data_IF_428444933898
#
_entry.id   IF_428444933898
#
_cell.length_a   1.000
_cell.length_b   1.000
_cell.length_c   1.000
_cell.angle_alpha   90.00
_cell.angle_beta   90.00
_cell.angle_gamma   90.00
#
_symmetry.space_group_name_H-M   'P 1'
#
loop_
_entity.id
_entity.type
_entity.pdbx_description
1 polymer ?
#
# COMPACT_ATOMS: atom_id res chain seq x y z
N UNK A 1 6.09 38.39 -0.96
CA UNK A 1 5.19 37.80 0.60
C UNK A 1 4.40 36.56 -0.10
N UNK A 2 4.66 35.35 0.54
CA UNK A 2 4.01 34.33 0.27
C UNK A 2 2.67 34.52 1.25
N UNK A 3 1.94 34.34 0.47
CA UNK A 3 0.46 33.84 0.79
C UNK A 3 -0.81 32.48 1.07
N UNK A 4 0.19 31.84 0.48
CA UNK A 4 0.02 30.70 0.22
C UNK A 4 -0.20 29.86 1.72
N UNK A 5 -1.26 29.07 2.53
CA UNK A 5 -1.21 28.57 3.48
C UNK A 5 -1.01 27.05 3.45
N UNK A 6 0.01 26.65 4.62
CA UNK A 6 0.13 25.34 4.66
C UNK A 6 -0.72 24.57 4.78
N UNK A 7 -1.18 23.81 3.71
CA UNK A 7 -2.31 22.89 4.00
C UNK A 7 -1.77 21.35 4.24
N UNK A 8 -2.27 21.02 5.59
CA UNK A 8 -1.93 19.22 6.35
C UNK A 8 -2.95 18.32 6.28
N UNK A 9 -3.22 17.70 5.52
CA UNK A 9 -4.30 16.98 5.21
C UNK A 9 -4.50 16.21 6.49
N UNK A 10 -5.28 15.42 7.30
CA UNK A 10 -5.70 14.60 8.66
C UNK A 10 -5.45 13.34 7.93
N UNK A 11 -4.24 13.06 8.98
CA UNK A 11 -4.56 11.77 8.78
C UNK A 11 -5.53 10.38 8.25
N UNK A 12 -5.73 9.25 7.53
CA UNK A 12 -6.84 8.98 6.96
C UNK A 12 -8.09 9.71 5.41
N UNK A 13 -7.74 10.93 5.57
CA UNK A 13 -8.67 11.01 4.98
C UNK A 13 -7.96 11.52 3.32
N UNK A 14 -7.10 10.75 3.16
CA UNK A 14 -6.96 9.80 1.72
C UNK A 14 -7.45 9.48 1.26
N UNK A 15 -8.42 8.70 1.92
CA UNK A 15 -8.78 7.75 1.44
C UNK A 15 -8.25 6.19 1.87
N UNK A 16 -7.47 6.56 2.74
CA UNK A 16 -6.38 5.52 3.10
C UNK A 16 -6.80 4.96 4.70
N UNK A 17 -6.61 3.52 4.95
CA UNK A 17 -6.87 3.20 6.63
C UNK A 17 -5.79 2.44 6.78
N UNK A 18 -5.07 2.64 8.31
CA UNK A 18 -4.25 1.68 8.83
C UNK A 18 -4.47 0.14 9.48
N UNK A 19 -4.08 -1.18 9.02
CA UNK A 19 -4.27 -2.03 9.49
C UNK A 19 -3.08 -2.55 9.36
N UNK A 20 -3.16 -4.18 10.58
CA UNK A 20 -2.24 -4.88 11.03
C UNK A 20 -2.26 -5.86 10.56
N UNK A 21 -1.43 -6.50 9.85
CA UNK A 21 -1.63 -7.80 9.02
C UNK A 21 -0.44 -8.86 9.57
N UNK A 22 -0.70 -10.11 9.45
CA UNK A 22 0.22 -10.92 9.86
C UNK A 22 0.70 -11.75 8.52
N UNK A 23 1.92 -11.48 7.99
CA UNK A 23 2.07 -12.09 6.69
C UNK A 23 3.12 -12.60 6.72
N UNK A 24 3.14 -14.31 6.04
CA UNK A 24 4.06 -15.32 6.19
C UNK A 24 5.54 -14.89 5.89
N UNK A 25 6.74 -15.03 6.37
CA UNK A 25 8.22 -14.81 6.04
C UNK A 25 8.30 -14.88 4.78
N UNK A 26 7.88 -16.37 3.89
CA UNK A 26 8.22 -16.36 2.76
C UNK A 26 7.44 -15.92 1.73
N UNK A 27 6.20 -15.22 1.97
CA UNK A 27 5.44 -14.11 0.96
C UNK A 27 6.26 -13.13 1.29
N UNK A 28 6.38 -12.25 2.54
CA UNK A 28 7.04 -11.35 2.57
C UNK A 28 8.67 -10.80 2.24
N UNK A 29 9.12 -11.95 2.01
CA UNK A 29 10.64 -11.86 0.98
C UNK A 29 10.48 -11.83 -0.42
N UNK A 30 9.25 -12.37 -0.51
CA UNK A 30 8.84 -12.36 -2.40
C UNK A 30 8.11 -11.02 -2.46
N UNK A 31 7.79 -10.32 -1.12
CA UNK A 31 7.19 -8.96 -1.34
C UNK A 31 8.58 -7.70 -1.74
N UNK A 32 9.62 -8.05 -0.86
CA UNK A 32 10.56 -6.86 -0.74
C UNK A 32 11.23 -7.17 -1.86
N UNK A 33 11.52 -8.59 -2.52
CA UNK A 33 12.42 -8.90 -3.81
C UNK A 33 11.57 -8.27 -4.80
N UNK A 34 10.46 -8.21 -4.63
CA UNK A 34 9.78 -7.58 -6.38
C UNK A 34 10.01 -6.26 -6.12
N UNK A 35 9.45 -5.88 -4.71
CA UNK A 35 9.50 -3.96 -4.45
C UNK A 35 10.98 -3.44 -4.56
N UNK A 36 11.94 -3.83 -4.40
CA UNK A 36 13.36 -3.64 -4.94
C UNK A 36 13.38 -3.70 -6.21
N UNK A 37 13.10 -4.94 -7.04
CA UNK A 37 13.20 -4.81 -8.43
C UNK A 37 12.38 -3.56 -9.51
N UNK A 38 11.32 -3.38 -8.94
CA UNK A 38 9.99 -2.89 -9.18
C UNK A 38 10.96 -1.48 -9.02
N UNK A 39 11.34 -0.89 -8.00
CA UNK A 39 11.40 0.62 -7.46
C UNK A 39 10.01 1.27 -6.61
N UNK A 40 9.16 0.04 -6.70
CA UNK A 40 8.04 0.91 -5.64
C UNK A 40 8.26 0.70 -3.96
N UNK A 41 8.10 0.90 -3.00
CA UNK A 41 7.94 0.81 -1.53
C UNK A 41 6.67 -0.39 -1.39
N UNK A 42 7.01 -1.26 -0.22
CA UNK A 42 6.48 -2.33 0.03
C UNK A 42 5.27 -2.03 0.66
N UNK A 43 4.63 -1.16 0.87
CA UNK A 43 3.19 -0.51 1.00
C UNK A 43 2.57 -0.36 -0.59
N UNK A 44 2.88 0.22 -1.47
CA UNK A 44 2.60 0.55 -2.88
C UNK A 44 2.60 -0.98 -3.72
N UNK A 45 3.66 -1.54 -3.51
CA UNK A 45 2.99 -2.81 -4.25
C UNK A 45 2.10 -3.61 -3.74
N UNK A 46 1.72 -3.83 -1.84
CA UNK A 46 0.68 -4.62 -1.43
C UNK A 46 -0.16 -3.90 -1.75
N UNK A 47 -0.74 -2.55 -1.37
CA UNK A 47 -1.80 -2.20 -2.43
C UNK A 47 -2.08 -2.68 -4.14
N UNK A 48 -1.24 -2.73 -4.77
CA UNK A 48 -1.58 -2.68 -6.16
C UNK A 48 -1.62 -4.35 -5.81
N UNK A 49 -1.25 -5.36 -5.66
CA UNK A 49 -1.48 -6.69 -5.17
C UNK A 49 -3.03 -7.04 -4.96
N UNK A 50 -2.85 -6.37 -4.04
CA UNK A 50 -4.75 -6.33 -3.01
C UNK A 50 -5.62 -5.72 -3.87
N UNK A 51 -5.72 -5.08 -4.70
CA UNK A 51 -6.37 -4.19 -5.57
C UNK A 51 -6.86 -5.57 -6.64
N UNK A 52 -5.39 -6.25 -7.38
CA UNK A 52 -5.90 -6.96 -8.52
C UNK A 52 -6.63 -8.32 -7.63
N UNK A 53 -5.68 -8.92 -6.29
CA UNK A 53 -6.51 -9.97 -6.05
C UNK A 53 -7.83 -9.75 -5.47
N UNK A 54 -8.06 -8.51 -4.70
CA UNK A 54 -9.47 -8.64 -4.02
C UNK A 54 -10.67 -8.66 -6.01
N UNK A 55 -10.28 -7.66 -6.82
CA UNK A 55 -10.89 -8.19 -8.32
C UNK A 55 -11.37 -9.72 -8.76
N UNK A 56 -10.42 -10.37 -8.77
CA UNK A 56 -10.64 -11.29 -9.47
C UNK A 56 -10.51 -12.98 -8.45
N UNK A 57 -11.10 -12.52 -7.45
CA UNK A 57 -11.50 -13.39 -5.87
C UNK A 57 -12.91 -14.36 -6.80
N UNK A 58 -12.58 -15.15 -6.44
CA UNK A 58 -14.45 -16.04 -6.79
C UNK A 58 -14.94 -16.98 -5.66
N UNK A 59 -15.28 -16.71 -5.01
CA UNK A 59 -16.19 -17.09 -4.02
C UNK A 59 -17.28 -18.53 -4.34
N UNK A 60 -16.22 -19.67 -4.12
CA UNK A 60 -17.12 -20.94 -4.03
C UNK A 60 -17.98 -22.05 -2.81
#
# INVERSE_FOLDING_TARGET
MSGDPLIIKKRGEDGNKIISVRIREDILAELDRVASETNYSRNELINIILEHGVHNIEIQ
#
